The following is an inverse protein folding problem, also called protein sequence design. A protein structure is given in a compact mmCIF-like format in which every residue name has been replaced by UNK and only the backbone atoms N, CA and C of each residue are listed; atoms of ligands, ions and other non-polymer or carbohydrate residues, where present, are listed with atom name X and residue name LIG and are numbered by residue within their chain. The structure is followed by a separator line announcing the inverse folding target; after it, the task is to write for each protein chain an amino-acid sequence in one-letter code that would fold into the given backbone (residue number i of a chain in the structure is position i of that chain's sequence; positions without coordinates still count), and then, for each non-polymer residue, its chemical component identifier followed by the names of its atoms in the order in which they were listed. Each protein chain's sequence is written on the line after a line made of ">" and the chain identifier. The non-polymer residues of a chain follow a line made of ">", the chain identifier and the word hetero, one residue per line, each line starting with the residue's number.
data_IF_249747865378
#
_entry.id   IF_249747865378
#
_cell.length_a   1.000
_cell.length_b   1.000
_cell.length_c   1.000
_cell.angle_alpha   90.00
_cell.angle_beta   90.00
_cell.angle_gamma   90.00
#
_symmetry.space_group_name_H-M   'P 1'
#
loop_
_entity.id
_entity.type
_entity.pdbx_description
1 polymer ?
#
# COMPACT_ATOMS: atom_id res chain seq x y z
N UNK A 1 12.88 30.49 -22.64
CA UNK A 1 11.58 30.75 -21.64
C UNK A 1 11.13 29.49 -21.74
N UNK A 2 11.44 28.58 -20.52
CA UNK A 2 11.23 27.32 -20.44
C UNK A 2 10.00 27.40 -20.15
N UNK A 3 8.91 26.32 -20.78
CA UNK A 3 7.51 26.18 -20.48
C UNK A 3 7.15 24.72 -19.45
N UNK A 4 7.58 25.10 -18.20
CA UNK A 4 7.27 24.05 -17.63
C UNK A 4 6.04 24.38 -16.82
N UNK A 5 5.08 22.85 -17.76
CA UNK A 5 3.64 23.37 -17.53
C UNK A 5 3.53 23.05 -15.89
N UNK A 6 3.06 23.37 -15.15
CA UNK A 6 2.81 23.03 -13.96
C UNK A 6 1.74 21.77 -14.01
N UNK A 7 1.80 20.11 -13.61
CA UNK A 7 1.01 19.23 -13.93
C UNK A 7 0.14 19.69 -12.39
N UNK A 8 -1.34 20.35 -12.35
CA UNK A 8 -2.11 20.17 -12.03
C UNK A 8 -1.73 21.25 -10.34
N UNK A 9 -1.94 22.76 -10.48
CA UNK A 9 -0.91 23.46 -9.63
C UNK A 9 -2.86 23.94 -8.97
N UNK A 10 -4.16 23.66 -9.32
CA UNK A 10 -5.34 23.32 -8.53
C UNK A 10 -6.30 22.92 -7.83
N UNK A 11 -5.95 21.58 -7.31
CA UNK A 11 -6.57 20.64 -6.92
C UNK A 11 -6.19 20.64 -5.05
N UNK A 12 -7.86 21.69 -4.36
CA UNK A 12 -8.08 22.03 -3.18
C UNK A 12 -7.64 20.21 -2.73
N UNK A 13 -7.11 20.18 -2.18
CA UNK A 13 -6.92 18.97 -1.01
C UNK A 13 -8.63 18.84 -0.78
N UNK A 14 -9.29 17.78 -1.76
CA UNK A 14 -10.37 16.89 -0.93
C UNK A 14 -10.05 15.90 -0.13
N UNK A 15 -10.53 16.01 1.30
CA UNK A 15 -11.09 15.12 1.88
C UNK A 15 -11.19 14.11 1.60
N UNK A 16 -9.96 12.66 0.46
CA UNK A 16 -10.56 11.68 0.17
C UNK A 16 -10.96 10.53 1.29
N UNK A 17 -12.45 10.97 2.71
CA UNK A 17 -12.52 10.33 3.30
C UNK A 17 -12.51 8.73 2.71
N UNK A 18 -11.96 7.84 2.59
CA UNK A 18 -11.99 6.43 1.84
C UNK A 18 -13.08 5.79 2.84
N UNK A 19 -13.97 5.92 2.17
CA UNK A 19 -15.14 5.29 2.72
C UNK A 19 -14.90 4.02 2.34
N UNK A 20 -14.32 2.60 2.94
CA UNK A 20 -14.20 1.23 2.73
C UNK A 20 -15.54 0.53 2.45
N UNK A 21 -15.11 -0.24 1.13
CA UNK A 21 -16.51 -0.90 0.78
C UNK A 21 -17.19 -2.06 1.49
N UNK A 22 -18.46 -2.12 2.08
CA UNK A 22 -18.45 -2.80 3.35
C UNK A 22 -18.99 -4.30 2.99
N UNK A 23 -19.09 -4.40 1.57
CA UNK A 23 -19.12 -5.80 0.39
C UNK A 23 -17.89 -6.17 0.11
N UNK A 24 -17.17 -5.61 0.17
CA UNK A 24 -15.56 -6.24 -0.10
C UNK A 24 -15.27 -7.52 0.87
N UNK A 25 -15.30 -8.36 0.33
CA UNK A 25 -15.04 -9.85 1.44
C UNK A 25 -13.44 -9.55 2.16
N UNK A 26 -12.61 -9.41 1.01
CA UNK A 26 -11.38 -9.08 1.42
C UNK A 26 -11.35 -7.90 2.77
N UNK A 27 -11.51 -6.93 2.32
CA UNK A 27 -11.97 -5.90 3.88
C UNK A 27 -12.68 -6.25 4.73
N UNK A 28 -13.57 -6.93 4.69
CA UNK A 28 -14.00 -7.54 5.57
C UNK A 28 -13.70 -9.00 6.31
N UNK A 29 -12.40 -9.56 5.97
CA UNK A 29 -12.28 -10.56 6.42
C UNK A 29 -10.54 -10.09 6.81
N UNK A 30 -10.12 -9.01 6.53
CA UNK A 30 -8.84 -7.98 7.29
C UNK A 30 -9.23 -7.62 8.87
N UNK A 31 -10.68 -6.98 8.21
CA UNK A 31 -11.18 -6.39 9.74
C UNK A 31 -11.23 -7.48 11.03
N UNK A 32 -11.85 -8.47 10.26
CA UNK A 32 -12.12 -10.07 11.47
C UNK A 32 -10.97 -10.76 11.90
N UNK A 33 -9.97 -10.84 10.97
CA UNK A 33 -8.73 -11.55 11.24
C UNK A 33 -7.13 -10.83 11.27
N UNK A 34 -7.08 -10.02 10.01
CA UNK A 34 -6.09 -9.43 9.97
C UNK A 34 -5.02 -8.41 10.84
N UNK A 35 -6.64 -8.16 11.83
CA UNK A 35 -5.41 -6.70 12.78
C UNK A 35 -5.01 -7.56 13.98
N UNK A 36 -5.10 -9.33 14.25
CA UNK A 36 -4.18 -9.74 15.15
C UNK A 36 -2.97 -10.25 14.47
N UNK A 37 -2.63 -10.29 13.40
CA UNK A 37 -1.61 -10.57 12.62
C UNK A 37 -0.17 -9.53 12.35
N UNK A 38 0.76 -10.23 12.28
CA UNK A 38 1.89 -8.87 11.41
C UNK A 38 1.63 -8.87 9.64
N UNK A 39 1.88 -8.18 8.87
CA UNK A 39 1.78 -7.60 8.17
C UNK A 39 1.70 -8.58 6.90
N UNK A 40 2.98 -9.54 6.78
CA UNK A 40 3.15 -10.49 5.88
C UNK A 40 2.13 -11.59 6.09
N UNK A 41 2.02 -12.06 7.26
CA UNK A 41 1.19 -13.41 7.67
C UNK A 41 -0.23 -12.70 7.15
N UNK A 42 -1.03 -11.95 7.52
CA UNK A 42 -2.46 -10.94 7.29
C UNK A 42 -2.15 -11.12 5.46
N UNK A 43 -1.36 -11.00 4.65
CA UNK A 43 -1.17 -10.46 3.03
C UNK A 43 -0.92 -11.97 2.74
N UNK A 44 -0.87 -12.78 3.60
CA UNK A 44 -0.05 -14.48 3.05
C UNK A 44 -1.71 -15.00 3.00
N UNK A 45 -2.06 -15.09 4.33
CA UNK A 45 -3.44 -15.97 5.13
C UNK A 45 -4.39 -15.08 3.64
N UNK A 46 -4.63 -13.85 3.87
CA UNK A 46 -6.01 -13.45 2.66
C UNK A 46 -5.75 -13.75 1.43
N UNK A 47 -3.96 -13.73 0.88
CA UNK A 47 -4.24 -14.44 -0.21
C UNK A 47 -4.58 -15.42 -0.31
N UNK A 48 -4.37 -16.39 0.56
CA UNK A 48 -5.13 -18.05 0.24
C UNK A 48 -6.41 -17.86 0.28
N UNK A 49 -6.99 -17.04 1.63
CA UNK A 49 -8.12 -17.60 1.62
C UNK A 49 -9.22 -16.86 0.11
N UNK A 50 -8.56 -15.66 -0.49
CA UNK A 50 -8.94 -15.21 -1.52
C UNK A 50 -8.75 -16.52 -2.93
N UNK A 51 -7.97 -17.23 -3.20
CA UNK A 51 -7.42 -17.89 -3.84
C UNK A 51 -8.72 -19.12 -3.67
N UNK A 52 -9.02 -20.01 -2.08
CA UNK A 52 -9.76 -20.30 -1.78
C UNK A 52 -11.48 -20.40 -2.07
N UNK A 53 -11.50 -19.40 -1.44
CA UNK A 53 -13.06 -19.33 -1.66
C UNK A 53 -13.62 -18.14 -2.61
N UNK A 54 -12.94 -17.65 -3.47
CA UNK A 54 -13.12 -16.95 -4.39
C UNK A 54 -12.81 -17.54 -6.19
N UNK A 55 -11.74 -18.39 -5.89
CA UNK A 55 -11.19 -19.32 -6.96
C UNK A 55 -9.70 -18.10 -7.84
N UNK A 56 -9.52 -16.97 -7.29
CA UNK A 56 -8.58 -16.25 -8.01
C UNK A 56 -7.65 -16.65 -8.21
N UNK A 57 -7.05 -16.24 -9.20
CA UNK A 57 -5.44 -17.00 -9.58
C UNK A 57 -4.92 -16.27 -8.43
N UNK A 58 -3.43 -16.55 -8.20
CA UNK A 58 -2.28 -16.25 -6.43
C UNK A 58 -2.63 -15.14 -7.30
N UNK A 59 -2.01 -14.34 -7.86
CA UNK A 59 -1.27 -13.32 -8.55
C UNK A 59 -1.98 -12.08 -8.50
N UNK A 60 -3.83 -12.40 -8.74
CA UNK A 60 -4.53 -11.78 -8.77
C UNK A 60 -4.95 -11.78 -7.03
N UNK A 61 -4.88 -12.51 -5.76
CA UNK A 61 -5.21 -12.32 -4.82
C UNK A 61 -4.42 -11.69 -4.12
N UNK A 62 -2.70 -12.18 -4.79
CA UNK A 62 -2.23 -11.39 -4.19
C UNK A 62 -2.13 -9.85 -3.88
N UNK A 63 -2.82 -9.02 -5.29
CA UNK A 63 -2.55 -7.55 -5.22
C UNK A 63 -4.29 -7.42 -4.68
N UNK A 64 -5.06 -8.47 -4.63
CA UNK A 64 -6.28 -8.23 -3.85
C UNK A 64 -5.82 -7.61 -2.66
N UNK A 65 -5.19 -8.64 -2.23
CA UNK A 65 -4.70 -9.12 -0.52
C UNK A 65 -4.25 -7.84 -0.11
N UNK A 66 -2.89 -7.05 -0.79
CA UNK A 66 -2.25 -6.32 -0.26
C UNK A 66 -3.43 -4.68 -0.90
N UNK A 67 -4.05 -5.10 -1.70
CA UNK A 67 -4.79 -3.43 -1.57
C UNK A 67 -5.75 -3.84 -0.47
N UNK A 68 -6.63 -4.50 0.07
CA UNK A 68 -7.09 -4.75 1.21
C UNK A 68 -6.25 -4.68 2.79
N UNK A 69 -5.57 -4.87 2.58
CA UNK A 69 -4.32 -4.29 3.78
C UNK A 69 -4.42 -2.92 3.63
N UNK A 70 -3.79 -2.36 2.88
CA UNK A 70 -3.55 -0.90 2.68
C UNK A 70 -4.77 0.28 2.66
N UNK A 71 -5.86 -0.66 2.78
CA UNK A 71 -6.99 0.30 2.55
C UNK A 71 -7.55 0.34 4.32
N UNK A 72 -7.35 -1.21 5.04
CA UNK A 72 -7.42 -1.03 6.19
C UNK A 72 -6.67 -0.32 6.98
N UNK A 73 -5.45 -0.34 6.17
CA UNK A 73 -4.49 0.24 6.99
C UNK A 73 -4.20 1.93 6.74
N UNK A 74 -5.25 2.31 6.44
CA UNK A 74 -5.48 3.66 5.87
C UNK A 74 -6.42 4.36 6.59
N UNK A 75 -7.55 3.57 7.57
CA UNK A 75 -8.41 4.64 8.00
C UNK A 75 -7.81 4.58 9.99
N UNK A 76 -6.28 4.00 10.24
CA UNK A 76 -5.80 4.73 11.25
C UNK A 76 -4.10 5.89 10.60
N UNK A 77 -4.35 5.84 9.20
CA UNK A 77 -3.02 6.99 8.65
C UNK A 77 -3.56 8.07 8.79
N UNK A 78 -3.02 8.95 8.58
CA UNK A 78 -3.22 10.54 7.67
C UNK A 78 -2.73 10.89 7.16
N UNK A 79 -1.77 9.88 6.45
CA UNK A 79 -0.57 10.16 5.10
C UNK A 79 -1.52 9.32 4.10
N UNK A 80 -1.83 9.98 3.10
CA UNK A 80 -2.43 9.41 2.17
C UNK A 80 -1.51 9.47 0.46
N UNK A 81 -1.94 8.45 -0.47
CA UNK A 81 -0.83 9.11 -1.90
C UNK A 81 -2.11 9.66 -2.73
N UNK A 82 -1.92 11.12 -3.15
CA UNK A 82 -1.81 11.95 -3.80
C UNK A 82 -2.45 11.21 -5.36
N UNK A 83 -3.54 10.48 -5.56
CA UNK A 83 -4.04 9.12 -7.20
C UNK A 83 -3.67 10.31 -8.18
N UNK A 84 -4.15 11.67 -7.91
CA UNK A 84 -4.24 12.68 -9.20
C UNK A 84 -2.89 13.37 -9.30
N UNK A 85 -1.90 12.93 -8.60
CA UNK A 85 -0.51 13.69 -8.88
C UNK A 85 0.41 12.29 -8.86
N UNK A 86 -0.08 11.28 -8.52
CA UNK A 86 0.90 10.48 -9.27
C UNK A 86 0.93 9.59 -9.84
N UNK A 87 1.81 9.14 -10.82
CA UNK A 87 1.93 8.37 -11.85
C UNK A 87 3.00 7.24 -12.24
N UNK A 88 3.16 6.31 -12.98
CA UNK A 88 4.11 5.66 -13.19
C UNK A 88 5.46 5.79 -12.64
N UNK A 89 6.27 6.67 -12.97
CA UNK A 89 7.19 7.43 -12.44
C UNK A 89 7.56 8.29 -10.75
N UNK A 90 6.21 8.39 -10.47
CA UNK A 90 6.36 9.39 -9.80
C UNK A 90 5.19 8.80 -7.83
N UNK A 91 5.40 8.85 -7.02
CA UNK A 91 4.18 8.56 -6.09
C UNK A 91 4.51 9.74 -5.49
N UNK A 92 3.22 10.50 -4.90
CA UNK A 92 3.09 11.84 -4.26
C UNK A 92 2.70 11.35 -3.29
N UNK A 93 2.92 11.61 -2.21
CA UNK A 93 2.32 11.49 -0.82
C UNK A 93 1.81 12.87 -0.25
N UNK A 94 1.16 12.57 0.98
CA UNK A 94 0.34 13.98 1.27
C UNK A 94 0.08 13.24 2.95
N UNK A 95 1.07 14.34 3.56
CA UNK A 95 1.45 14.19 4.97
C UNK A 95 0.28 14.74 6.06
N UNK A 96 0.31 14.93 7.32
CA UNK A 96 -0.13 16.05 7.96
C UNK A 96 0.08 16.97 8.02
N UNK A 97 -0.80 18.21 7.68
CA UNK A 97 -0.31 19.40 7.43
C UNK A 97 -0.29 19.72 5.74
N UNK A 98 -0.77 18.56 4.72
CA UNK A 98 -0.90 19.04 3.46
C UNK A 98 -0.11 18.89 2.77
N UNK A 99 1.26 18.84 3.28
CA UNK A 99 2.48 18.53 2.86
C UNK A 99 2.41 17.74 1.95
N UNK A 100 3.12 18.38 0.49
CA UNK A 100 3.59 17.04 -0.25
C UNK A 100 4.62 16.73 -0.84
N UNK A 101 5.14 15.01 -0.40
CA UNK A 101 6.02 14.61 -0.81
C UNK A 101 6.12 13.43 -1.99
N UNK A 102 7.45 13.79 -2.82
CA UNK A 102 7.35 12.80 -3.95
C UNK A 102 8.78 11.87 -3.40
N UNK A 103 8.43 10.53 -4.45
CA UNK A 103 9.19 9.89 -4.41
C UNK A 103 8.96 9.22 -5.84
N UNK A 104 10.25 9.02 -6.31
CA UNK A 104 10.33 8.30 -7.40
C UNK A 104 10.44 7.33 -7.64
N UNK A 105 10.64 6.47 -8.90
CA UNK A 105 10.87 5.27 -8.86
C UNK A 105 12.33 4.56 -7.89
N UNK A 106 13.43 5.37 -8.53
CA UNK A 106 14.21 4.98 -8.06
C UNK A 106 15.11 5.48 -6.67
N UNK A 107 13.94 6.30 -5.75
CA UNK A 107 14.05 6.86 -4.09
C UNK A 107 13.26 5.40 -3.43
N UNK A 108 12.04 4.85 -4.09
CA UNK A 108 11.27 3.31 -3.77
C UNK A 108 12.26 2.69 -3.95
N UNK A 109 13.15 2.23 -4.73
CA UNK A 109 14.23 1.50 -4.83
C UNK A 109 15.18 1.20 -4.10
N UNK A 110 15.89 2.45 -3.58
CA UNK A 110 16.72 3.01 -2.49
C UNK A 110 16.36 2.50 -1.13
N UNK A 111 14.76 2.88 -0.89
CA UNK A 111 14.17 2.60 0.39
C UNK A 111 13.84 1.12 1.11
N UNK A 112 14.13 -0.26 -0.44
CA UNK A 112 13.66 -1.34 -1.00
C UNK A 112 15.31 -2.23 -0.21
N UNK A 113 16.16 -1.56 -0.66
CA UNK A 113 18.02 -2.03 -0.78
C UNK A 113 17.61 -1.81 0.53
N UNK A 114 17.72 -0.34 1.34
CA UNK A 114 18.09 0.03 2.75
C UNK A 114 17.16 -1.09 3.73
N UNK A 115 15.82 -1.01 3.24
CA UNK A 115 15.13 -2.26 4.26
C UNK A 115 15.70 -3.68 4.13
N UNK A 116 16.12 -4.07 2.96
CA UNK A 116 16.96 -5.39 2.75
C UNK A 116 18.03 -5.76 3.67
N UNK A 117 18.66 -4.58 3.92
CA UNK A 117 20.19 -4.55 4.13
C UNK A 117 19.96 -4.68 6.12
N UNK A 118 18.77 -3.88 6.64
CA UNK A 118 18.31 -4.14 8.02
C UNK A 118 17.63 -4.81 8.03
N UNK A 119 17.26 -6.24 7.27
CA UNK A 119 16.54 -7.62 7.56
C UNK A 119 15.04 -6.52 7.63
N UNK A 120 14.19 -6.26 7.16
CA UNK A 120 12.88 -5.40 7.60
C UNK A 120 11.69 -5.63 6.15
N UNK A 121 12.81 -6.31 4.79
CA UNK A 121 12.02 -6.65 3.85
C UNK A 121 11.61 -7.93 3.29
N UNK A 122 10.37 -8.11 3.34
CA UNK A 122 10.25 -9.30 3.71
C UNK A 122 9.17 -9.90 2.64
N UNK A 123 9.41 -11.19 2.30
CA UNK A 123 8.72 -12.02 1.30
C UNK A 123 7.53 -12.39 1.76
N UNK A 124 5.72 -12.17 1.26
CA UNK A 124 4.95 -12.70 1.71
C UNK A 124 4.81 -13.81 1.16
N UNK A 125 5.13 -14.28 -0.20
CA UNK A 125 4.59 -15.86 -0.42
C UNK A 125 6.80 -16.83 -0.98
N UNK A 126 6.61 -17.74 -0.07
CA UNK A 126 7.58 -18.39 0.29
C UNK A 126 8.09 -19.04 -1.21
N UNK A 127 6.90 -19.63 -1.82
CA UNK A 127 7.16 -20.35 -2.96
C UNK A 127 7.53 -19.10 -4.13
N UNK A 128 6.62 -18.03 -4.57
CA UNK A 128 6.59 -17.20 -5.66
C UNK A 128 7.47 -16.52 -5.27
N UNK A 129 8.23 -16.00 -4.12
CA UNK A 129 8.82 -14.99 -3.76
C UNK A 129 8.57 -13.61 -3.64
N UNK A 130 7.35 -13.37 -4.05
CA UNK A 130 6.66 -12.03 -4.29
C UNK A 130 5.79 -11.69 -3.63
N UNK A 131 4.58 -10.70 -3.69
CA UNK A 131 5.53 -9.36 -3.56
C UNK A 131 5.84 -9.73 -2.23
N UNK A 132 6.99 -8.64 -2.56
CA UNK A 132 8.18 -8.37 -1.24
C UNK A 132 7.49 -7.13 -0.80
N UNK A 133 7.16 -7.00 0.44
CA UNK A 133 6.72 -6.07 1.94
C UNK A 133 7.91 -5.72 2.79
N UNK A 134 7.90 -4.05 2.74
CA UNK A 134 8.86 -3.44 3.91
C UNK A 134 8.26 -3.89 5.10
N UNK A 135 8.64 -4.27 6.56
CA UNK A 135 7.82 -4.19 7.32
C UNK A 135 8.64 -2.47 8.41
N UNK A 136 7.48 -2.17 8.89
CA UNK A 136 7.76 -1.09 9.29
C UNK A 136 8.99 -0.73 10.81
N UNK A 137 9.30 0.36 11.22
CA UNK A 137 10.35 0.24 12.01
C UNK A 137 9.42 0.04 13.12
N UNK A 138 9.99 -1.07 13.97
CA UNK A 138 8.98 -1.09 15.13
C UNK A 138 9.62 0.31 16.17
N UNK A 139 8.69 0.88 16.51
CA UNK A 139 9.17 2.02 17.92
C UNK A 139 9.21 1.40 18.80
N UNK A 140 10.16 1.52 19.53
CA UNK A 140 10.79 0.86 20.70
C UNK A 140 10.18 1.99 21.54
#
# INVERSE_FOLDING_TARGET
>A
MTNVTPINATHRARPHVHQLDPQNVAIGWMFRHGHALDRVTAIEQLTVFLMSELDLPERAAEIAAIQAYAETSSVSQVAHIDADATTAHVVVLRTMGGRAVAFTADDLVHVLERARDEGRARVVNSTTRTPVLIEPERSR
#
